data_IF_616435293868
#
_entry.id   IF_616435293868
#
_cell.length_a   1.000
_cell.length_b   1.000
_cell.length_c   1.000
_cell.angle_alpha   90.00
_cell.angle_beta   90.00
_cell.angle_gamma   90.00
#
_symmetry.space_group_name_H-M   'P 1'
#
loop_
_entity.id
_entity.type
_entity.pdbx_description
1 polymer ?
#
# COMPACT_ATOMS: atom_id res chain seq x y z
N UNK A 1 13.73 6.75 -1.98
CA UNK A 1 15.26 6.31 -2.42
C UNK A 1 13.97 5.09 -3.46
N UNK A 2 13.27 4.54 -3.18
CA UNK A 2 12.61 4.08 -4.91
C UNK A 2 12.28 5.26 -5.89
N UNK A 3 11.33 5.87 -5.21
CA UNK A 3 10.71 7.12 -6.12
C UNK A 3 11.73 7.60 -6.83
N UNK A 4 12.58 8.16 -6.11
CA UNK A 4 13.85 8.83 -6.56
C UNK A 4 14.41 8.46 -7.81
N UNK A 5 14.62 7.16 -8.23
CA UNK A 5 15.50 5.74 -8.78
C UNK A 5 14.43 5.42 -10.17
N UNK A 6 13.04 5.98 -10.03
CA UNK A 6 12.23 5.83 -11.49
C UNK A 6 12.00 7.45 -11.21
N UNK A 7 12.08 8.19 -10.87
CA UNK A 7 12.22 9.74 -11.08
C UNK A 7 10.49 10.07 -11.08
N UNK A 8 9.97 9.60 -10.22
CA UNK A 8 8.16 9.47 -10.10
C UNK A 8 8.10 10.41 -8.70
N UNK A 9 7.10 11.06 -8.95
CA UNK A 9 6.44 11.62 -8.04
C UNK A 9 5.94 11.25 -6.12
N UNK A 10 6.84 11.16 -5.08
CA UNK A 10 6.69 10.77 -3.57
C UNK A 10 5.68 11.48 -2.78
N UNK A 11 4.74 11.15 -1.77
CA UNK A 11 3.89 11.52 -1.25
C UNK A 11 4.11 10.70 -0.03
N UNK A 12 4.62 11.40 1.09
CA UNK A 12 4.41 11.00 2.39
C UNK A 12 2.97 12.00 3.21
N UNK A 13 2.46 11.09 3.56
CA UNK A 13 0.82 11.02 4.37
C UNK A 13 1.18 10.48 6.31
N UNK A 14 1.63 11.53 7.07
CA UNK A 14 1.31 11.38 8.36
C UNK A 14 0.02 10.81 8.52
N UNK A 15 -0.53 9.82 9.39
CA UNK A 15 -1.68 9.54 9.74
C UNK A 15 -1.83 9.92 11.18
N UNK A 16 -2.89 10.96 11.75
CA UNK A 16 -3.68 11.45 12.83
C UNK A 16 -4.90 11.11 13.41
N UNK A 17 -5.33 11.27 14.32
CA UNK A 17 -6.81 10.99 14.73
C UNK A 17 -7.39 12.69 14.37
N UNK A 18 -7.25 12.92 14.11
CA UNK A 18 -7.48 14.67 13.13
C UNK A 18 -7.29 14.95 11.74
N UNK A 19 -6.96 14.16 11.58
CA UNK A 19 -6.76 14.06 9.82
C UNK A 19 -8.41 13.73 9.53
N UNK A 20 -8.68 14.38 7.79
CA UNK A 20 -9.72 14.49 7.72
C UNK A 20 -9.85 13.59 5.79
N UNK A 21 -10.78 13.06 5.19
CA UNK A 21 -10.76 12.64 3.97
C UNK A 21 -9.92 13.63 3.24
N UNK A 22 -10.57 14.56 3.53
CA UNK A 22 -9.72 15.78 2.24
C UNK A 22 -8.76 16.51 2.50
N UNK A 23 -7.96 16.42 3.95
CA UNK A 23 -6.46 16.06 3.34
C UNK A 23 -5.82 15.15 3.27
N UNK A 24 -6.43 13.89 2.58
CA UNK A 24 -5.52 13.05 1.73
C UNK A 24 -5.89 13.53 0.68
N UNK A 25 -7.16 13.41 -0.42
CA UNK A 25 -7.81 13.09 -1.52
C UNK A 25 -7.62 14.76 -2.17
N UNK A 26 -8.31 16.09 -1.33
CA UNK A 26 -8.25 17.32 -2.04
C UNK A 26 -9.75 17.60 -1.47
N UNK A 27 -9.91 18.92 -1.81
CA UNK A 27 -10.93 19.67 -1.36
C UNK A 27 -11.28 21.30 -2.80
N UNK A 28 -12.20 21.05 -2.81
CA UNK A 28 -12.23 22.67 -3.29
C UNK A 28 -12.79 23.82 -2.53
N UNK A 29 -11.72 24.70 -2.79
CA UNK A 29 -11.75 25.76 -2.24
C UNK A 29 -11.64 27.22 -3.05
N UNK A 30 -12.85 27.91 -2.52
CA UNK A 30 -12.71 29.56 -3.44
C UNK A 30 -11.89 30.05 -3.04
N UNK A 31 -11.92 30.46 -4.39
CA UNK A 31 -10.33 31.31 -5.06
C UNK A 31 -10.83 33.19 -4.96
N UNK A 32 -10.72 33.69 -4.61
CA UNK A 32 -11.36 35.21 -4.12
C UNK A 32 -10.31 35.92 -5.48
N UNK A 33 -9.20 35.65 -5.87
CA UNK A 33 -7.88 36.21 -7.12
C UNK A 33 -9.07 35.66 -8.57
N UNK A 34 -10.12 34.67 -8.70
CA UNK A 34 -11.04 33.93 -9.53
C UNK A 34 -11.89 33.85 -9.77
N UNK A 35 -13.15 34.42 -8.28
CA UNK A 35 -14.19 34.32 -8.06
C UNK A 35 -15.43 33.12 -8.25
N UNK A 36 -14.04 31.78 -8.09
CA UNK A 36 -14.58 30.38 -8.47
C UNK A 36 -14.15 29.79 -7.36
N UNK A 37 -14.78 28.39 -7.66
CA UNK A 37 -14.26 26.81 -6.77
C UNK A 37 -12.99 26.75 -7.99
N UNK A 38 -12.11 26.47 -7.12
CA UNK A 38 -11.04 25.48 -7.17
C UNK A 38 -10.37 24.41 -6.91
N UNK A 39 -10.46 23.23 -7.37
CA UNK A 39 -9.63 22.08 -6.57
C UNK A 39 -8.27 22.04 -6.36
N UNK A 40 -8.73 22.05 -5.42
CA UNK A 40 -7.30 21.92 -4.33
C UNK A 40 -7.01 20.20 -4.26
N UNK A 41 -5.78 19.75 -4.84
CA UNK A 41 -5.72 17.93 -5.23
C UNK A 41 -4.85 17.90 -4.02
N UNK A 42 -4.94 16.87 -3.28
CA UNK A 42 -4.66 16.51 -1.82
C UNK A 42 -3.07 15.24 -2.05
N UNK A 43 -2.45 15.45 -1.36
CA UNK A 43 -1.21 14.21 -1.51
C UNK A 43 -1.45 12.51 -2.03
N UNK A 44 -2.28 12.44 -2.12
CA UNK A 44 -2.76 11.60 -2.63
C UNK A 44 -2.56 11.32 -4.68
N UNK A 45 -2.38 12.52 -4.94
CA UNK A 45 -1.96 12.76 -6.14
C UNK A 45 -0.37 12.65 -6.61
N UNK A 46 0.27 11.64 -6.00
CA UNK A 46 1.62 10.97 -6.34
C UNK A 46 1.73 9.92 -7.11
N UNK A 47 2.78 9.19 -7.36
CA UNK A 47 2.91 8.05 -8.10
C UNK A 47 3.27 7.23 -6.80
N UNK A 48 3.82 7.03 -5.67
CA UNK A 48 4.25 6.40 -4.64
C UNK A 48 3.77 7.08 -3.50
N UNK A 49 3.41 6.61 -2.52
CA UNK A 49 2.74 7.00 -1.53
C UNK A 49 3.50 6.31 0.00
N UNK A 50 3.35 7.12 1.04
CA UNK A 50 3.58 6.32 2.04
C UNK A 50 2.92 7.08 2.91
N UNK A 51 1.69 6.02 3.48
CA UNK A 51 0.85 6.32 4.25
C UNK A 51 0.97 5.76 5.91
N UNK A 52 1.59 6.38 6.55
CA UNK A 52 2.48 6.42 7.54
C UNK A 52 1.58 6.25 9.01
N UNK A 53 1.67 5.45 9.42
CA UNK A 53 0.76 5.10 10.53
C UNK A 53 -1.04 5.04 10.26
N UNK A 54 -1.05 4.18 9.07
CA UNK A 54 -2.46 4.38 8.89
C UNK A 54 -3.45 3.95 10.06
N UNK A 55 -3.23 2.93 10.82
CA UNK A 55 -4.00 2.51 12.50
C UNK A 55 -4.51 3.98 13.02
N UNK A 56 -3.56 4.96 13.09
CA UNK A 56 -4.01 6.22 13.85
C UNK A 56 -4.80 7.13 13.71
N UNK A 57 -5.54 6.96 11.87
CA UNK A 57 -6.48 7.80 11.55
C UNK A 57 -8.03 7.39 11.87
N UNK A 58 -8.85 7.76 11.42
CA UNK A 58 -10.32 7.68 11.78
C UNK A 58 -10.72 6.70 10.70
N UNK A 59 -11.62 5.76 10.72
CA UNK A 59 -12.06 4.76 9.82
C UNK A 59 -12.19 5.41 8.36
N UNK A 60 -12.85 6.97 8.79
CA UNK A 60 -13.16 7.10 6.95
C UNK A 60 -12.06 7.90 6.55
N UNK A 61 -11.01 8.17 6.83
CA UNK A 61 -9.48 8.72 6.22
C UNK A 61 -9.17 7.41 5.43
N UNK A 62 -8.85 6.08 6.70
CA UNK A 62 -8.71 4.80 5.80
C UNK A 62 -9.50 4.43 4.59
N UNK A 63 -10.99 4.78 4.55
CA UNK A 63 -11.50 4.21 3.86
C UNK A 63 -11.40 4.74 2.45
N UNK A 64 -11.07 6.29 2.63
CA UNK A 64 -10.74 7.19 1.29
C UNK A 64 -9.54 6.70 0.77
N UNK A 65 -8.23 6.51 1.32
CA UNK A 65 -7.28 5.92 0.63
C UNK A 65 -7.49 4.65 0.02
N UNK A 66 -8.36 3.77 0.96
CA UNK A 66 -7.96 2.21 0.63
C UNK A 66 -9.38 2.33 -1.12
N UNK A 67 -10.03 3.43 -1.37
CA UNK A 67 -10.95 3.68 -2.28
C UNK A 67 -9.96 3.72 -3.49
N UNK A 68 -9.38 5.06 -3.03
CA UNK A 68 -8.74 5.54 -3.80
C UNK A 68 -7.24 4.57 -4.98
N UNK A 69 -6.96 3.63 -3.64
CA UNK A 69 -5.96 2.58 -4.27
C UNK A 69 -6.57 1.55 -5.10
N UNK A 70 -8.30 1.26 -5.10
CA UNK A 70 -8.48 0.20 -5.76
C UNK A 70 -9.36 1.06 -7.13
N UNK A 71 -9.78 1.86 -7.08
CA UNK A 71 -10.64 2.69 -8.24
C UNK A 71 -9.51 3.71 -9.20
N UNK A 72 -8.33 3.73 -8.82
CA UNK A 72 -7.08 4.92 -9.36
C UNK A 72 -7.61 6.21 -9.75
N UNK A 73 -8.77 6.24 -8.70
CA UNK A 73 -9.09 7.70 -8.99
C UNK A 73 -9.65 8.01 -7.64
N UNK A 74 -10.24 9.50 -7.84
CA UNK A 74 -10.68 10.48 -6.95
C UNK A 74 -11.69 10.75 -7.20
N UNK A 75 -12.83 11.43 -6.50
CA UNK A 75 -13.69 12.33 -6.66
C UNK A 75 -13.42 13.86 -5.16
N UNK A 76 -13.76 14.89 -6.09
CA UNK A 76 -13.61 15.60 -5.41
C UNK A 76 -14.61 16.97 -5.77
N UNK A 77 -15.79 17.29 -4.99
CA UNK A 77 -16.64 17.67 -5.84
C UNK A 77 -17.48 16.84 -6.65
N UNK A 78 -17.82 17.57 -7.75
CA UNK A 78 -18.99 16.60 -9.11
C UNK A 78 -17.56 16.07 -9.61
N UNK A 79 -16.22 16.68 -9.64
CA UNK A 79 -15.01 16.02 -10.46
C UNK A 79 -14.60 14.75 -10.11
N UNK A 80 -14.41 13.57 -11.31
CA UNK A 80 -13.67 12.39 -11.04
C UNK A 80 -12.17 13.06 -11.10
N UNK A 81 -10.89 12.74 -10.73
CA UNK A 81 -9.77 12.41 -10.94
C UNK A 81 -9.48 11.15 -11.28
N UNK A 82 -8.38 10.70 -11.92
CA UNK A 82 -7.66 9.83 -12.51
C UNK A 82 -5.99 10.03 -11.45
N UNK A 83 -5.92 8.79 -11.30
CA UNK A 83 -4.26 9.08 -10.14
C UNK A 83 -3.73 8.58 -11.58
N UNK A 84 -2.07 8.96 -11.62
CA UNK A 84 -1.26 8.99 -12.30
C UNK A 84 -0.54 7.70 -12.16
N UNK A 85 -0.41 6.65 -12.91
CA UNK A 85 0.18 5.76 -13.18
C UNK A 85 2.04 5.80 -13.61
N UNK A 86 2.45 4.84 -12.61
CA UNK A 86 2.37 3.95 -12.01
C UNK A 86 1.67 4.81 -10.05
N UNK A 87 1.22 4.23 -9.88
CA UNK A 87 0.88 4.50 -8.58
C UNK A 87 0.81 3.11 -7.65
N UNK A 88 1.25 3.17 -6.39
CA UNK A 88 1.82 2.61 -5.70
C UNK A 88 1.55 2.74 -3.54
N UNK A 89 1.11 2.54 -3.06
CA UNK A 89 0.52 3.14 -1.73
C UNK A 89 1.45 1.86 -0.76
N UNK A 90 2.37 2.78 -0.11
CA UNK A 90 2.76 1.98 0.97
C UNK A 90 2.08 2.33 2.53
N UNK A 91 1.95 1.25 3.00
CA UNK A 91 1.42 1.97 4.04
C UNK A 91 1.81 1.07 5.43
N UNK A 92 2.27 2.09 7.08
CA UNK A 92 2.72 1.41 7.93
C UNK A 92 1.32 1.29 9.03
N UNK A 93 1.98 0.31 9.87
CA UNK A 93 1.53 0.26 10.91
C UNK A 93 2.38 0.28 12.07
N UNK A 94 2.06 0.72 13.26
CA UNK A 94 3.04 0.53 14.50
C UNK A 94 2.11 -0.41 15.14
N UNK A 95 2.78 -1.91 15.71
CA UNK A 95 0.93 -2.44 16.45
C UNK A 95 1.41 -2.37 18.36
N UNK A 96 2.77 -1.37 18.66
CA UNK A 96 3.43 -1.50 19.99
C UNK A 96 2.42 -0.45 20.63
N UNK A 97 1.61 0.74 19.91
CA UNK A 97 0.71 2.10 20.36
C UNK A 97 -0.93 1.09 20.14
N UNK A 98 -1.09 0.76 20.94
CA UNK A 98 -2.62 0.62 21.74
C UNK A 98 -3.83 1.35 21.84
N UNK A 99 -3.33 2.64 22.24
CA UNK A 99 -4.01 4.15 22.58
C UNK A 99 -4.43 4.85 21.05
N UNK A 100 -5.49 5.07 21.01
CA UNK A 100 -5.38 6.37 20.18
C UNK A 100 -5.12 5.46 18.39
N UNK A 101 -5.60 3.94 18.47
CA UNK A 101 -5.58 3.42 17.02
C UNK A 101 -7.19 2.76 16.60
N UNK A 102 -7.29 3.22 15.39
CA UNK A 102 -8.01 2.56 14.88
C UNK A 102 -7.88 1.09 14.18
N UNK A 103 -8.20 -0.21 14.29
CA UNK A 103 -7.20 -1.27 13.46
C UNK A 103 -8.32 -1.62 12.15
N UNK A 104 -7.69 -1.66 11.16
CA UNK A 104 -7.92 -1.98 9.95
C UNK A 104 -8.95 -3.06 9.82
N UNK A 105 -10.07 -3.08 9.73
CA UNK A 105 -10.17 -4.54 9.62
C UNK A 105 -10.11 -5.24 8.85
N UNK A 106 -10.07 -6.71 8.65
CA UNK A 106 -9.36 -7.62 7.98
C UNK A 106 -9.60 -7.38 6.42
N UNK A 107 -10.71 -7.42 5.89
CA UNK A 107 -11.34 -7.03 4.65
C UNK A 107 -11.10 -5.65 4.05
N UNK A 108 -10.11 -4.94 5.13
CA UNK A 108 -9.32 -3.25 4.41
C UNK A 108 -8.12 -4.06 4.08
N UNK A 109 -7.56 -4.77 4.72
CA UNK A 109 -5.96 -5.57 5.30
C UNK A 109 -5.56 -5.94 3.86
N UNK A 110 -7.00 -6.54 3.70
CA UNK A 110 -7.22 -7.64 2.32
C UNK A 110 -7.02 -6.71 0.78
N UNK A 111 -7.26 -5.79 1.24
CA UNK A 111 -6.85 -4.95 -0.10
C UNK A 111 -5.55 -4.39 -0.75
N UNK A 112 -4.52 -4.68 0.34
CA UNK A 112 -2.88 -5.13 0.37
C UNK A 112 -2.53 -6.37 -0.14
N UNK A 113 -1.49 -5.98 -1.04
CA UNK A 113 -1.00 -7.40 -1.93
C UNK A 113 0.01 -7.74 -0.86
N UNK A 114 0.62 -7.42 -0.32
CA UNK A 114 1.72 -7.92 0.30
C UNK A 114 1.76 -7.68 1.79
N UNK A 115 1.88 -7.77 2.96
CA UNK A 115 1.97 -7.43 4.46
C UNK A 115 3.45 -8.40 4.66
N UNK A 116 4.45 -7.25 5.00
CA UNK A 116 5.70 -7.67 5.62
C UNK A 116 5.46 -6.62 6.88
N UNK A 117 6.18 -7.47 7.58
CA UNK A 117 6.51 -8.07 9.35
C UNK A 117 8.15 -7.75 8.85
N UNK A 118 8.56 -6.21 9.86
CA UNK A 118 9.68 -5.87 9.85
C UNK A 118 10.01 -5.46 11.33
N UNK A 119 11.04 -6.72 12.01
CA UNK A 119 12.02 -6.96 12.77
C UNK A 119 12.84 -5.65 13.50
N UNK A 120 13.41 -5.92 14.54
CA UNK A 120 14.65 -5.26 15.20
C UNK A 120 15.65 -5.51 14.13
N UNK A 121 16.46 -4.70 13.93
CA UNK A 121 18.09 -5.26 13.44
C UNK A 121 18.77 -6.27 14.24
N UNK A 122 19.48 -6.79 13.60
CA UNK A 122 20.33 -7.49 14.21
C UNK A 122 21.66 -6.51 14.67
N UNK A 123 21.91 -6.93 15.86
CA UNK A 123 23.49 -6.11 16.66
C UNK A 123 24.23 -5.61 16.09
N UNK A 124 24.91 -6.29 14.64
CA UNK A 124 25.81 -5.55 14.05
C UNK A 124 25.36 -4.68 12.93
N UNK A 125 24.04 -5.13 12.59
CA UNK A 125 23.10 -3.74 11.51
C UNK A 125 23.03 -2.75 12.24
N UNK A 126 22.56 -2.70 13.71
CA UNK A 126 22.03 -2.02 14.66
C UNK A 126 23.33 -0.97 14.58
N UNK A 127 24.73 -1.77 14.65
CA UNK A 127 26.38 -1.12 15.03
C UNK A 127 26.27 0.05 13.81
N UNK A 128 25.88 -0.74 12.25
CA UNK A 128 26.12 0.22 11.08
C UNK A 128 24.91 1.74 11.14
N UNK A 129 23.91 1.10 11.55
CA UNK A 129 22.86 2.13 12.07
C UNK A 129 23.83 3.09 12.73
N UNK A 130 23.97 3.35 13.81
CA UNK A 130 24.85 4.22 14.35
C UNK A 130 26.24 4.77 13.79
N UNK A 131 26.63 4.21 13.43
CA UNK A 131 27.84 5.09 13.01
C UNK A 131 27.31 5.99 11.92
N UNK A 132 26.64 5.33 10.61
CA UNK A 132 25.65 5.87 9.33
C UNK A 132 24.93 7.44 10.22
N UNK A 133 24.94 7.41 11.31
CA UNK A 133 23.86 8.37 11.72
C UNK A 133 24.76 9.78 12.15
N UNK A 134 25.68 8.94 13.16
CA UNK A 134 27.01 9.71 13.71
C UNK A 134 27.64 10.28 12.67
N UNK A 135 28.21 9.93 11.41
CA UNK A 135 28.83 10.67 10.18
C UNK A 135 27.98 10.80 9.67
N UNK A 136 26.63 10.89 9.49
CA UNK A 136 25.47 11.92 8.77
C UNK A 136 25.72 11.44 7.09
N UNK A 137 26.56 9.95 7.21
CA UNK A 137 26.67 9.39 5.82
C UNK A 137 25.29 8.71 5.09
N UNK A 138 24.89 9.24 4.17
CA UNK A 138 23.76 8.63 3.43
C UNK A 138 23.97 8.26 2.30
N UNK A 139 23.81 7.38 1.71
CA UNK A 139 23.78 7.00 0.33
C UNK A 139 22.99 8.33 -0.42
N UNK A 140 22.90 8.87 -1.73
CA UNK A 140 22.42 9.29 -2.19
C UNK A 140 22.29 7.87 -3.38
N UNK A 141 20.63 7.99 -3.77
CA UNK A 141 19.96 7.28 -5.44
C UNK A 141 20.41 7.98 -6.28
N UNK A 142 20.78 7.71 -7.15
CA UNK A 142 20.34 8.35 -8.69
C UNK A 142 18.61 7.90 -9.39
N UNK A 143 18.67 8.34 -10.50
CA UNK A 143 17.72 8.22 -11.16
C UNK A 143 18.53 7.48 -12.35
N UNK A 144 17.66 6.31 -12.36
CA UNK A 144 17.98 5.18 -13.59
C UNK A 144 16.65 4.88 -14.23
N UNK A 145 15.60 4.96 -13.89
CA UNK A 145 14.55 4.61 -14.41
C UNK A 145 13.29 5.58 -14.98
N UNK A 146 12.37 5.52 -15.79
CA UNK A 146 11.53 6.57 -15.59
C UNK A 146 10.14 5.92 -15.33
N UNK A 147 9.13 6.17 -15.03
CA UNK A 147 7.41 6.20 -14.89
C UNK A 147 6.94 4.96 -16.01
N UNK A 148 7.41 5.63 -17.31
CA UNK A 148 7.38 4.30 -18.37
C UNK A 148 7.62 4.01 -18.29
N UNK A 149 9.17 3.31 -17.68
CA UNK A 149 9.51 2.09 -18.43
C UNK A 149 9.17 0.99 -17.15
N UNK A 150 8.32 0.85 -15.99
CA UNK A 150 7.65 0.36 -15.26
C UNK A 150 6.37 0.17 -15.64
N UNK A 151 5.79 0.99 -16.75
CA UNK A 151 4.50 0.44 -17.35
C UNK A 151 4.90 -0.68 -18.42
N UNK A 152 5.61 -0.39 -19.07
CA UNK A 152 6.18 -1.13 -20.03
C UNK A 152 6.64 -2.89 -19.59
N UNK A 153 7.54 -2.34 -18.44
CA UNK A 153 7.78 -3.62 -17.54
C UNK A 153 6.66 -4.52 -17.48
N UNK A 154 5.17 -3.72 -16.81
CA UNK A 154 4.10 -4.64 -16.54
C UNK A 154 3.68 -4.79 -18.05
N UNK A 155 3.48 -4.57 -18.57
CA UNK A 155 3.25 -5.14 -19.90
C UNK A 155 3.96 -6.33 -20.32
N UNK A 156 5.06 -6.46 -19.88
CA UNK A 156 5.99 -7.56 -20.46
C UNK A 156 5.96 -8.77 -19.52
N UNK A 157 5.28 -8.55 -18.35
CA UNK A 157 4.78 -9.29 -16.96
C UNK A 157 3.92 -10.01 -17.50
N UNK A 158 2.73 -9.71 -18.21
CA UNK A 158 0.91 -9.83 -18.37
C UNK A 158 1.21 -10.92 -19.64
N UNK A 159 1.95 -11.10 -20.83
CA UNK A 159 2.51 -11.71 -21.23
C UNK A 159 3.68 -13.19 -20.89
N UNK A 160 3.70 -13.49 -19.24
CA UNK A 160 4.45 -14.17 -18.80
C UNK A 160 3.53 -15.35 -18.71
N UNK A 161 3.19 -16.85 -19.19
CA UNK A 161 2.50 -17.75 -18.81
C UNK A 161 2.32 -18.12 -17.58
N UNK A 162 1.34 -18.63 -17.04
CA UNK A 162 1.31 -19.10 -15.23
C UNK A 162 0.20 -20.73 -16.21
N UNK A 163 1.31 -21.92 -15.76
CA UNK A 163 0.77 -23.15 -15.58
C UNK A 163 -0.67 -23.05 -15.13
N UNK A 164 -1.43 -23.99 -15.82
CA UNK A 164 -2.52 -24.14 -15.23
C UNK A 164 -1.91 -25.01 -13.51
N UNK A 165 -1.20 -25.91 -13.35
CA UNK A 165 -0.42 -26.44 -12.00
C UNK A 165 -0.49 -25.40 -10.97
N UNK A 166 0.18 -24.42 -11.49
CA UNK A 166 0.80 -22.95 -10.69
C UNK A 166 -0.48 -22.83 -10.29
N UNK A 167 -1.63 -22.32 -11.12
CA UNK A 167 -2.62 -21.91 -10.78
C UNK A 167 -3.59 -22.96 -9.94
N UNK A 168 -3.53 -24.11 -9.91
CA UNK A 168 -4.26 -25.06 -9.08
C UNK A 168 -3.73 -24.94 -7.89
N UNK A 169 -2.16 -25.00 -7.67
CA UNK A 169 -1.62 -24.52 -6.31
C UNK A 169 -1.29 -23.57 -5.75
N UNK A 170 -2.08 -22.77 -5.89
CA UNK A 170 -2.15 -21.30 -5.32
C UNK A 170 -3.45 -21.36 -4.92
N UNK A 171 -4.38 -22.01 -5.99
CA UNK A 171 -5.71 -22.33 -5.17
C UNK A 171 -5.65 -23.32 -4.11
N UNK A 172 -4.83 -24.49 -4.18
CA UNK A 172 -5.14 -25.54 -3.09
C UNK A 172 -4.37 -24.80 -1.87
N UNK A 173 -3.49 -23.85 -1.79
CA UNK A 173 -2.44 -23.10 -1.07
C UNK A 173 -4.26 -22.18 -0.01
N UNK A 174 -4.70 -21.43 -0.84
CA UNK A 174 -5.44 -20.53 -0.37
C UNK A 174 -6.70 -21.28 0.28
N UNK A 175 -7.33 -22.45 -0.43
CA UNK A 175 -8.18 -23.63 -0.27
C UNK A 175 -7.99 -24.12 1.79
N UNK A 176 -6.44 -24.56 1.57
CA UNK A 176 -5.77 -25.55 2.35
C UNK A 176 -6.02 -24.03 3.78
N UNK A 177 -5.89 -22.49 3.62
CA UNK A 177 -6.11 -21.97 5.11
C UNK A 177 -7.68 -21.58 5.36
N UNK A 178 -8.54 -21.94 4.74
CA UNK A 178 -10.04 -21.97 4.57
C UNK A 178 -11.03 -23.19 5.57
N UNK A 179 -10.28 -24.36 4.44
CA UNK A 179 -10.40 -26.07 5.07
C UNK A 179 -9.33 -26.49 5.82
N UNK A 180 -8.68 -26.06 6.33
CA UNK A 180 -7.43 -26.40 6.90
C UNK A 180 -7.58 -28.34 7.16
N UNK A 181 -8.93 -28.76 7.21
CA UNK A 181 -9.48 -30.29 8.02
C UNK A 181 -8.92 -31.32 6.82
N UNK A 182 -9.46 -30.26 5.95
CA UNK A 182 -10.13 -31.17 4.29
C UNK A 182 -8.31 -31.35 3.87
N UNK A 183 -7.19 -30.66 4.16
CA UNK A 183 -5.69 -30.62 4.21
C UNK A 183 -4.95 -31.36 5.30
N UNK A 184 -5.60 -31.77 5.49
CA UNK A 184 -4.47 -32.74 6.91
C UNK A 184 -3.90 -31.38 7.95
N UNK A 185 -4.50 -30.64 7.98
CA UNK A 185 -3.88 -29.74 8.65
C UNK A 185 -4.96 -29.16 10.22
N UNK A 186 -5.37 -30.13 10.97
CA UNK A 186 -6.26 -29.66 11.53
C UNK A 186 -5.90 -29.08 12.99
N UNK A 187 -4.65 -29.38 13.62
CA UNK A 187 -3.63 -28.87 14.36
C UNK A 187 -3.88 -27.42 14.22
N UNK A 188 -4.10 -26.50 12.91
CA UNK A 188 -4.21 -24.97 12.86
C UNK A 188 -5.21 -24.75 12.60
N UNK A 189 -6.18 -25.57 12.74
CA UNK A 189 -7.88 -24.85 13.05
C UNK A 189 -8.12 -23.80 14.30
N UNK A 190 -7.00 -24.00 15.06
CA UNK A 190 -8.04 -22.99 16.23
C UNK A 190 -6.57 -21.62 15.85
N UNK A 191 -6.09 -21.98 15.18
CA UNK A 191 -4.83 -20.99 15.10
C UNK A 191 -5.08 -20.11 13.62
N UNK A 192 -6.24 -20.44 12.57
CA UNK A 192 -6.42 -19.72 11.72
C UNK A 192 -7.93 -18.93 12.06
N UNK A 193 -7.61 -17.64 12.57
CA UNK A 193 -9.63 -16.88 12.52
C UNK A 193 -9.70 -17.17 11.25
N UNK A 194 -9.39 -16.36 10.27
CA UNK A 194 -10.17 -16.39 9.03
C UNK A 194 -9.02 -17.01 7.67
N UNK A 195 -9.68 -17.80 6.97
CA UNK A 195 -9.12 -18.31 5.69
C UNK A 195 -8.56 -17.09 4.42
N UNK A 196 -7.61 -16.97 3.99
CA UNK A 196 -7.68 -15.88 3.31
C UNK A 196 -8.37 -15.81 2.10
N UNK A 197 -8.71 -14.52 1.21
CA UNK A 197 -9.95 -14.46 0.15
C UNK A 197 -9.45 -14.85 -0.92
N UNK A 198 -10.67 -15.05 -1.72
CA UNK A 198 -10.08 -14.66 -3.45
C UNK A 198 -9.14 -13.94 -3.98
N UNK A 199 -8.74 -12.68 -3.17
CA UNK A 199 -7.84 -11.79 -3.72
C UNK A 199 -6.44 -12.33 -3.43
N UNK A 200 -6.21 -13.26 -2.16
CA UNK A 200 -4.67 -13.79 -2.41
C UNK A 200 -4.44 -14.82 -3.18
N UNK A 201 -5.40 -15.56 -3.54
CA UNK A 201 -5.35 -16.30 -4.97
C UNK A 201 -4.54 -15.14 -5.92
N UNK A 202 -5.19 -14.42 -6.18
CA UNK A 202 -4.96 -13.48 -7.25
C UNK A 202 -3.63 -12.46 -7.02
N UNK A 203 -3.45 -11.94 -5.71
CA UNK A 203 -2.24 -11.31 -5.81
C UNK A 203 -1.26 -12.76 -5.78
N UNK A 204 -1.30 -13.93 -5.36
CA UNK A 204 -0.23 -14.79 -5.36
C UNK A 204 0.03 -15.41 -6.49
N UNK A 205 -0.61 -15.02 -7.81
CA UNK A 205 -0.68 -15.73 -9.37
C UNK A 205 -0.18 -14.79 -9.59
N UNK A 206 -0.51 -13.04 -9.67
CA UNK A 206 0.49 -11.96 -9.81
C UNK A 206 1.84 -11.74 -9.97
N UNK A 207 2.14 -12.38 -8.46
CA UNK A 207 3.70 -12.02 -7.46
C UNK A 207 4.31 -13.32 -8.14
N UNK A 208 3.69 -14.88 -9.08
CA UNK A 208 4.29 -15.81 -9.49
C UNK A 208 4.42 -15.46 -11.20
N UNK A 209 3.86 -14.37 -11.56
CA UNK A 209 4.10 -14.23 -12.80
C UNK A 209 5.78 -13.26 -13.27
#
# INVERSE_FOLDING_TARGET
TLAHIINAKFSRIQFTPDLLPADVVGTMIYSQKREEFVVKKGPIFANFILADEINRAPAKVQSALLEAMQERQVTIGDMTYKLEEPFLVMATQNPIEQEGTYPLPEAQVDRFMLKVVIDYPKKDEEKLIVRQNLEKIYPQSNTILQPEDILRAREVVKEVYLDEKIEKYIVDIVFATRYPQEHGLEKFVSMIAYGASPRASISLAKAAQ
#
